data_IF_694706028925
#
_entry.id   IF_694706028925
#
_cell.length_a   1.000
_cell.length_b   1.000
_cell.length_c   1.000
_cell.angle_alpha   90.00
_cell.angle_beta   90.00
_cell.angle_gamma   90.00
#
_symmetry.space_group_name_H-M   'P 1'
#
loop_
_entity.id
_entity.type
_entity.pdbx_description
1 polymer ?
#
# COMPACT_ATOMS: atom_id res chain seq x y z
N UNK A 1 22.73 12.83 -11.82
CA UNK A 1 20.84 12.80 -11.03
C UNK A 1 20.96 11.16 -11.40
N UNK A 2 20.83 10.63 -10.17
CA UNK A 2 20.05 9.53 -9.82
C UNK A 2 18.99 9.48 -10.78
N UNK A 3 18.83 8.51 -11.69
CA UNK A 3 17.28 8.12 -12.53
C UNK A 3 16.58 7.12 -11.39
N UNK A 4 15.71 7.72 -10.96
CA UNK A 4 14.61 6.77 -9.96
C UNK A 4 14.35 5.79 -11.14
N UNK A 5 14.82 4.67 -11.20
CA UNK A 5 13.93 3.38 -12.39
C UNK A 5 12.95 2.71 -11.29
N UNK A 6 11.94 3.33 -12.15
CA UNK A 6 10.33 2.30 -11.46
C UNK A 6 9.65 3.23 -9.97
N UNK A 7 8.89 3.89 -10.37
CA UNK A 7 7.76 4.07 -9.05
C UNK A 7 7.54 3.15 -8.60
N UNK A 8 7.15 2.72 -7.17
CA UNK A 8 6.18 1.14 -7.04
C UNK A 8 4.82 1.32 -7.39
N UNK A 9 4.75 0.59 -7.86
CA UNK A 9 3.42 0.24 -8.82
C UNK A 9 2.30 0.24 -7.63
N UNK A 10 0.97 1.08 -8.00
CA UNK A 10 -0.10 1.35 -6.87
C UNK A 10 -1.07 -0.11 -7.80
N UNK A 11 -2.04 -0.46 -7.14
CA UNK A 11 -3.44 -1.52 -7.66
C UNK A 11 -4.23 0.04 -7.94
N UNK A 12 -4.63 -0.22 -8.94
CA UNK A 12 -5.69 1.10 -9.73
C UNK A 12 -6.95 0.48 -9.53
N UNK A 13 -7.38 -1.66 -9.64
CA UNK A 13 -8.29 -2.09 -9.53
C UNK A 13 -7.75 -3.61 -9.02
N UNK A 14 -8.96 -3.73 -7.58
CA UNK A 14 -8.95 -5.10 -7.10
C UNK A 14 -10.22 -5.93 -7.55
N UNK A 15 -10.26 -6.94 -7.09
CA UNK A 15 -11.67 -7.60 -6.76
C UNK A 15 -12.11 -7.54 -5.72
N UNK A 16 -13.25 -7.13 -5.37
CA UNK A 16 -14.05 -7.06 -4.16
C UNK A 16 -14.92 -7.95 -3.75
N UNK A 17 -14.90 -8.84 -2.81
CA UNK A 17 -15.77 -10.08 -2.46
C UNK A 17 -17.33 -9.45 -2.19
N UNK A 18 -17.35 -8.09 -1.78
CA UNK A 18 -18.89 -7.75 -1.18
C UNK A 18 -19.57 -7.45 -2.47
N UNK A 19 -18.70 -6.61 -3.65
CA UNK A 19 -19.18 -6.04 -4.89
C UNK A 19 -19.13 -7.23 -5.57
N UNK A 20 -18.58 -8.28 -5.54
CA UNK A 20 -18.12 -9.94 -6.37
C UNK A 20 -17.96 -8.51 -8.17
N UNK A 21 -17.42 -7.76 -7.83
CA UNK A 21 -16.40 -7.76 -9.03
C UNK A 21 -15.07 -6.88 -9.28
N UNK A 22 -14.20 -6.30 -10.26
CA UNK A 22 -12.94 -5.74 -10.46
C UNK A 22 -13.71 -4.22 -10.43
N UNK A 23 -13.23 -3.86 -8.72
CA UNK A 23 -13.20 -2.55 -8.53
C UNK A 23 -11.97 -1.33 -8.37
N UNK A 24 -12.37 0.08 -8.31
CA UNK A 24 -11.30 0.60 -8.40
C UNK A 24 -11.28 0.64 -6.98
N UNK A 25 -9.97 1.05 -6.47
CA UNK A 25 -9.43 1.42 -4.86
C UNK A 25 -9.12 2.23 -4.42
N UNK A 26 -9.03 2.71 -3.44
CA UNK A 26 -8.41 3.49 -2.41
C UNK A 26 -6.87 2.74 -1.57
N UNK A 27 -6.06 3.40 -1.88
CA UNK A 27 -4.51 3.19 -0.76
C UNK A 27 -4.88 3.97 0.17
N UNK A 28 -4.45 3.55 1.08
CA UNK A 28 -4.33 3.96 2.67
C UNK A 28 -3.52 3.80 3.22
N UNK A 29 -2.73 4.43 4.19
CA UNK A 29 -1.05 4.17 5.29
C UNK A 29 -2.13 3.32 6.26
N UNK A 30 -1.82 2.54 6.63
CA UNK A 30 -2.18 1.56 8.03
C UNK A 30 -1.29 1.60 8.90
N UNK A 31 0.12 1.55 8.64
CA UNK A 31 1.00 1.41 9.60
C UNK A 31 2.52 2.24 8.82
N UNK A 32 3.27 3.12 9.94
CA UNK A 32 4.65 3.64 9.42
C UNK A 32 5.69 1.93 10.60
N UNK A 33 6.22 1.35 9.80
CA UNK A 33 7.49 0.47 10.44
C UNK A 33 8.75 1.53 10.16
N UNK A 34 9.62 0.96 11.15
CA UNK A 34 10.91 1.11 11.17
C UNK A 34 11.37 0.46 10.01
N UNK A 35 11.19 -0.47 9.05
CA UNK A 35 12.14 -0.88 7.34
C UNK A 35 10.64 -0.55 6.55
N UNK A 36 9.88 0.16 6.75
CA UNK A 36 9.15 0.45 5.92
C UNK A 36 7.31 0.88 5.71
N UNK A 37 6.50 0.67 4.99
CA UNK A 37 4.90 1.56 5.87
C UNK A 37 4.37 0.19 4.81
N UNK A 38 3.20 0.02 6.04
CA UNK A 38 1.85 -0.99 5.43
C UNK A 38 0.68 0.14 4.43
N UNK A 39 0.26 -0.45 3.62
CA UNK A 39 -0.85 0.24 3.60
C UNK A 39 -1.88 -0.69 2.92
N UNK A 40 -3.34 -0.54 2.95
CA UNK A 40 -4.28 -1.28 2.92
C UNK A 40 -5.24 -0.19 1.63
N UNK A 41 -5.72 -1.36 0.05
CA UNK A 41 -6.50 -1.12 -0.64
C UNK A 41 -7.97 -1.17 -0.14
N UNK A 42 -8.42 -0.59 -0.32
CA UNK A 42 -10.22 -0.85 -0.05
C UNK A 42 -11.24 0.00 -0.72
N UNK A 43 -12.27 -1.18 -0.96
CA UNK A 43 -13.20 -0.67 -2.31
C UNK A 43 -13.69 0.84 -2.05
N UNK A 44 -13.52 1.68 -3.11
CA UNK A 44 -13.97 2.93 -3.65
C UNK A 44 -15.57 3.21 -3.19
N UNK A 45 -16.39 1.74 -3.10
CA UNK A 45 -17.79 2.11 -3.38
C UNK A 45 -18.05 1.43 -1.67
N UNK A 46 -17.66 0.04 -1.21
CA UNK A 46 -18.77 -0.53 0.14
C UNK A 46 -17.27 0.08 1.05
N UNK A 47 -16.07 0.26 1.16
CA UNK A 47 -15.07 0.35 1.77
C UNK A 47 -14.49 -0.86 2.22
N UNK A 48 -15.13 -1.99 1.69
CA UNK A 48 -14.43 -3.12 2.22
C UNK A 48 -12.59 -3.39 1.83
N UNK A 49 -11.97 -3.79 2.89
CA UNK A 49 -10.59 -4.37 2.48
C UNK A 49 -10.49 -5.15 1.20
N UNK A 50 -9.60 -5.19 0.41
CA UNK A 50 -9.47 -5.75 -0.46
C UNK A 50 -8.14 -6.51 -1.07
N UNK A 51 -6.97 -6.02 -0.25
CA UNK A 51 -5.56 -5.98 -0.41
C UNK A 51 -4.77 -5.41 0.34
N UNK A 52 -3.58 -5.41 0.73
CA UNK A 52 -2.66 -4.97 1.72
C UNK A 52 -1.36 -4.61 0.62
N UNK A 53 -0.53 -3.61 0.46
CA UNK A 53 1.00 -3.35 0.33
C UNK A 53 1.82 -2.83 1.15
N UNK A 54 3.05 -3.83 1.21
CA UNK A 54 3.80 -3.50 2.04
C UNK A 54 5.22 -2.66 1.21
N UNK A 55 5.25 -1.71 1.53
CA UNK A 55 6.84 -0.68 0.70
C UNK A 55 8.13 -0.87 1.86
N UNK A 56 9.04 -1.61 1.59
CA UNK A 56 9.88 -1.79 2.40
C UNK A 56 10.97 -0.51 1.76
N UNK A 57 12.03 -0.19 3.13
CA UNK A 57 12.68 0.72 2.84
C UNK A 57 14.21 0.32 3.13
N UNK A 58 14.47 0.14 2.01
CA UNK A 58 15.97 -0.65 2.19
C UNK A 58 17.08 0.27 2.67
N UNK A 59 16.80 1.65 2.79
CA UNK A 59 17.80 3.04 3.28
C UNK A 59 17.67 3.35 4.55
N UNK A 60 17.17 2.97 5.55
CA UNK A 60 16.50 3.35 6.57
C UNK A 60 17.04 2.66 7.84
N UNK A 61 18.26 2.79 8.57
CA UNK A 61 18.70 2.03 9.53
C UNK A 61 17.58 2.48 10.42
N UNK A 62 17.49 1.48 11.53
CA UNK A 62 16.56 1.46 12.77
C UNK A 62 16.91 2.55 13.69
N UNK A 63 15.86 2.74 13.70
CA UNK A 63 16.07 4.42 14.77
C UNK A 63 16.14 3.66 16.05
N UNK A 64 17.18 3.23 17.07
CA UNK A 64 17.14 2.96 18.12
C UNK A 64 16.46 4.09 18.98
N UNK A 65 15.51 3.97 19.48
CA UNK A 65 14.78 4.62 20.67
C UNK A 65 15.42 4.07 21.95
N UNK A 66 16.16 4.65 22.67
CA UNK A 66 16.80 4.62 23.88
C UNK A 66 15.89 5.15 25.06
#
# INVERSE_FOLDING_TARGET
MKRQQYKDFDATQLFCPNCRQAVPVRKRLLLVLTNGEKYDYTCTFCGTSVGDKMVSNRDNQPLIIR
#
